data_IF_197959795093
#
_entry.id   IF_197959795093
#
_cell.length_a   1.000
_cell.length_b   1.000
_cell.length_c   1.000
_cell.angle_alpha   90.00
_cell.angle_beta   90.00
_cell.angle_gamma   90.00
#
_symmetry.space_group_name_H-M   'P 1'
#
loop_
_entity.id
_entity.type
_entity.pdbx_description
1 polymer ?
#
# COMPACT_ATOMS: atom_id res chain seq x y z
N UNK A 1 -14.17 -7.77 -23.41
CA UNK A 1 -13.25 -8.57 -22.17
C UNK A 1 -11.99 -7.63 -21.42
N UNK A 2 -11.55 -7.20 -22.59
CA UNK A 2 -10.14 -6.53 -22.23
C UNK A 2 -10.39 -5.37 -21.64
N UNK A 3 -11.21 -4.51 -22.90
CA UNK A 3 -11.50 -3.27 -21.87
C UNK A 3 -12.27 -2.97 -20.29
N UNK A 4 -12.89 -4.57 -19.90
CA UNK A 4 -13.50 -4.43 -18.54
C UNK A 4 -12.46 -4.16 -17.51
N UNK A 5 -11.14 -5.47 -17.56
CA UNK A 5 -10.28 -5.53 -16.76
C UNK A 5 -9.49 -3.92 -16.94
N UNK A 6 -9.01 -3.57 -17.99
CA UNK A 6 -8.96 -2.36 -17.72
C UNK A 6 -8.98 -1.10 -17.15
N UNK A 7 -10.71 -1.18 -17.31
CA UNK A 7 -11.30 0.17 -16.49
C UNK A 7 -11.61 -0.54 -15.05
N UNK A 8 -11.49 -1.63 -14.51
CA UNK A 8 -11.09 -2.43 -13.73
C UNK A 8 -9.81 -1.87 -12.44
N UNK A 9 -8.92 -1.92 -13.29
CA UNK A 9 -7.01 -1.53 -12.68
C UNK A 9 -7.33 0.13 -12.73
N UNK A 10 -8.25 0.60 -13.48
CA UNK A 10 -8.11 1.96 -13.32
C UNK A 10 -9.22 2.60 -12.05
N UNK A 11 -10.10 1.77 -11.74
CA UNK A 11 -10.79 1.85 -10.69
C UNK A 11 -10.35 1.37 -9.27
N UNK A 12 -9.73 0.19 -9.42
CA UNK A 12 -8.92 -0.16 -8.33
C UNK A 12 -7.41 0.64 -7.93
N UNK A 13 -6.62 1.58 -8.87
CA UNK A 13 -5.98 2.08 -8.46
C UNK A 13 -6.01 3.24 -8.18
N UNK A 14 -7.64 4.11 -8.28
CA UNK A 14 -8.18 5.40 -7.69
C UNK A 14 -8.27 4.85 -6.36
N UNK A 15 -8.96 4.06 -5.73
CA UNK A 15 -9.63 3.14 -4.76
C UNK A 15 -8.27 3.11 -3.63
N UNK A 16 -7.19 2.10 -4.39
CA UNK A 16 -6.17 2.11 -3.48
C UNK A 16 -5.37 3.70 -3.10
N UNK A 17 -5.54 4.79 -3.78
CA UNK A 17 -5.28 5.62 -3.66
C UNK A 17 -5.66 6.43 -2.13
N UNK A 18 -6.89 6.28 -2.73
CA UNK A 18 -8.21 7.15 -1.65
C UNK A 18 -8.17 6.25 -0.03
N UNK A 19 -7.80 4.96 0.17
CA UNK A 19 -7.64 4.42 0.94
C UNK A 19 -6.05 4.02 1.61
N UNK A 20 -5.21 4.62 1.15
CA UNK A 20 -3.71 4.87 1.36
C UNK A 20 -4.12 6.33 1.78
N UNK A 21 -4.78 7.34 1.46
CA UNK A 21 -4.97 8.68 2.08
C UNK A 21 -6.08 8.79 3.56
N UNK A 22 -6.47 7.57 3.47
CA UNK A 22 -7.67 7.45 4.83
C UNK A 22 -6.62 6.72 5.77
N UNK A 23 -5.82 5.50 5.74
CA UNK A 23 -5.22 4.90 6.69
C UNK A 23 -3.96 5.82 7.06
N UNK A 24 -3.89 7.00 6.30
CA UNK A 24 -2.46 7.96 6.64
C UNK A 24 -2.85 8.47 7.70
N UNK A 25 -4.33 9.21 7.24
CA UNK A 25 -4.30 10.11 8.24
C UNK A 25 -5.63 9.95 9.61
N UNK A 26 -6.04 8.54 9.85
CA UNK A 26 -6.53 7.78 10.52
C UNK A 26 -6.12 6.27 10.63
N UNK A 27 -5.07 5.80 10.60
CA UNK A 27 -4.49 5.26 11.17
C UNK A 27 -4.83 4.16 12.48
N UNK A 28 -5.36 2.63 12.35
CA UNK A 28 -5.23 1.85 13.78
C UNK A 28 -4.22 2.18 14.55
N UNK A 29 -4.73 1.92 16.40
CA UNK A 29 -3.59 2.49 17.08
C UNK A 29 -2.47 1.64 16.98
N UNK A 30 -2.61 0.18 16.81
CA UNK A 30 -1.33 -0.59 16.80
C UNK A 30 -0.48 -0.89 15.93
N UNK A 31 -0.85 -0.16 14.95
CA UNK A 31 0.22 0.29 13.51
C UNK A 31 0.22 2.01 13.20
N UNK A 32 -0.25 2.45 14.51
CA UNK A 32 -0.21 4.04 14.07
C UNK A 32 1.50 4.70 13.47
N UNK A 33 2.39 4.59 14.19
CA UNK A 33 3.99 4.21 13.97
C UNK A 33 4.33 3.78 12.60
N UNK A 34 3.56 2.45 12.41
CA UNK A 34 4.11 1.57 11.01
C UNK A 34 3.60 2.75 9.80
N UNK A 35 2.57 2.72 9.92
CA UNK A 35 1.66 3.31 8.54
C UNK A 35 2.14 4.62 8.24
N UNK A 36 2.19 5.31 9.53
CA UNK A 36 3.03 6.88 9.16
C UNK A 36 4.68 6.44 8.71
N UNK A 37 5.67 5.94 9.52
CA UNK A 37 6.94 5.80 9.21
C UNK A 37 7.11 5.20 7.42
N UNK A 38 6.29 4.15 7.27
CA UNK A 38 6.38 3.70 5.65
C UNK A 38 5.69 4.87 4.44
N UNK A 39 4.20 5.24 4.69
CA UNK A 39 3.91 6.11 4.14
C UNK A 39 4.74 7.21 3.80
N UNK A 40 4.92 7.96 5.03
CA UNK A 40 6.03 9.13 4.77
C UNK A 40 7.51 8.64 3.86
N UNK A 41 8.01 7.76 4.10
CA UNK A 41 9.30 7.54 3.41
C UNK A 41 9.21 7.39 1.78
N UNK A 42 8.21 6.45 1.89
CA UNK A 42 7.91 5.67 0.58
C UNK A 42 7.17 6.66 -0.48
N UNK A 43 6.65 7.58 -0.18
CA UNK A 43 5.60 8.80 -0.74
C UNK A 43 6.32 9.45 -1.88
N UNK A 44 7.07 9.96 -1.66
CA UNK A 44 8.19 10.36 -2.65
C UNK A 44 7.84 9.61 -4.08
N UNK A 45 8.16 8.15 -4.15
CA UNK A 45 8.92 7.35 -5.20
C UNK A 45 7.57 6.96 -5.51
N UNK A 46 6.27 6.70 -4.65
CA UNK A 46 4.62 6.67 -5.37
C UNK A 46 4.36 8.06 -5.98
N UNK A 47 4.54 9.19 -5.56
CA UNK A 47 3.85 10.36 -6.03
C UNK A 47 4.60 10.41 -7.40
N UNK A 48 5.92 10.64 -7.44
CA UNK A 48 7.05 10.22 -8.91
C UNK A 48 6.27 9.40 -9.62
N UNK A 49 5.54 8.20 -10.03
CA UNK A 49 4.98 7.59 -10.02
C UNK A 49 3.96 7.71 -11.12
N UNK A 50 3.09 8.62 -10.30
CA UNK A 50 1.90 8.56 -10.19
C UNK A 50 2.08 9.66 -11.40
N UNK A 51 2.49 10.97 -11.36
CA UNK A 51 2.92 11.65 -11.79
C UNK A 51 3.33 11.67 -12.86
N UNK A 52 4.20 10.31 -13.24
CA UNK A 52 4.54 9.75 -14.45
C UNK A 52 3.53 9.15 -15.08
N UNK A 53 2.45 8.24 -14.40
CA UNK A 53 1.45 8.21 -15.22
C UNK A 53 0.04 9.22 -16.18
N UNK A 54 0.40 10.79 -15.40
CA UNK A 54 -0.63 11.89 -15.63
C UNK A 54 0.04 12.64 -16.86
N UNK A 55 1.49 12.85 -16.94
CA UNK A 55 1.72 13.35 -18.10
C UNK A 55 2.29 12.32 -19.24
N UNK A 56 2.07 11.03 -18.99
CA UNK A 56 2.61 10.08 -19.77
C UNK A 56 4.14 9.88 -20.55
N UNK A 57 4.56 10.52 -19.68
CA UNK A 57 6.40 10.62 -19.49
C UNK A 57 6.48 8.71 -19.16
N UNK A 58 5.92 8.18 -18.18
CA UNK A 58 6.44 6.94 -17.33
C UNK A 58 5.02 6.31 -17.31
N UNK A 59 4.25 5.39 -18.24
CA UNK A 59 3.19 4.88 -18.27
C UNK A 59 2.94 3.68 -16.60
N UNK A 60 2.02 3.74 -16.65
CA UNK A 60 1.85 2.31 -15.68
C UNK A 60 2.13 1.04 -16.71
N UNK A 61 3.06 -0.07 -15.87
CA UNK A 61 3.43 -1.28 -15.77
C UNK A 61 2.34 -2.32 -16.64
N UNK A 62 1.12 -1.78 -15.66
CA UNK A 62 -0.31 -2.84 -16.01
C UNK A 62 -1.46 -1.96 -16.82
N UNK A 63 -2.02 -2.89 -17.93
CA UNK A 63 -3.08 -2.25 -18.57
C UNK A 63 -3.82 -1.29 -17.94
N UNK A 64 -3.76 -0.11 -18.65
CA UNK A 64 -5.38 0.64 -18.16
C UNK A 64 -5.91 1.65 -19.63
N UNK A 65 -7.17 1.86 -19.45
CA UNK A 65 -7.48 2.51 -20.81
C UNK A 65 -6.76 4.09 -20.85
N UNK A 66 -6.16 4.57 -19.62
CA UNK A 66 -5.56 5.89 -19.68
C UNK A 66 -6.75 6.99 -20.02
N UNK A 67 -7.84 6.88 -19.55
CA UNK A 67 -9.02 7.89 -19.88
C UNK A 67 -8.58 8.73 -19.12
N UNK A 68 -9.02 10.17 -19.83
CA UNK A 68 -9.10 11.84 -19.28
C UNK A 68 -9.44 11.72 -17.96
N UNK A 69 -10.25 10.81 -17.42
CA UNK A 69 -11.25 11.14 -16.30
C UNK A 69 -10.55 10.21 -15.60
N UNK A 70 -9.48 9.22 -16.14
CA UNK A 70 -8.40 8.58 -14.96
C UNK A 70 -7.70 8.98 -14.21
N UNK A 71 -6.96 10.09 -15.45
CA UNK A 71 -5.53 11.10 -15.33
C UNK A 71 -6.31 12.44 -14.05
N UNK A 72 -7.17 12.71 -14.44
CA UNK A 72 -7.98 14.06 -13.53
C UNK A 72 -8.34 13.17 -12.42
N UNK A 73 -8.65 12.34 -12.22
CA UNK A 73 -8.56 11.53 -10.82
C UNK A 73 -7.58 11.40 -9.88
N UNK A 74 -5.84 10.76 -10.73
CA UNK A 74 -4.92 11.00 -10.44
C UNK A 74 -4.57 12.20 -9.56
N UNK A 75 -4.28 12.95 -10.34
CA UNK A 75 -4.44 14.47 -10.01
C UNK A 75 -4.90 14.65 -8.65
N UNK A 76 -6.26 14.58 -9.13
CA UNK A 76 -6.68 14.93 -7.19
C UNK A 76 -6.84 14.05 -6.22
N UNK A 77 -6.20 12.61 -6.43
CA UNK A 77 -5.74 11.94 -5.41
C UNK A 77 -3.85 12.11 -4.79
N UNK A 78 -3.75 12.79 -6.15
CA UNK A 78 -1.96 13.04 -5.66
C UNK A 78 -2.30 14.29 -4.60
N UNK A 79 -2.80 15.50 -5.46
CA UNK A 79 -2.83 16.74 -4.48
C UNK A 79 -3.28 17.03 -3.25
N UNK A 80 -4.48 15.83 -3.28
CA UNK A 80 -4.88 15.45 -1.36
C UNK A 80 -3.68 14.79 -0.80
N UNK A 81 -3.11 13.94 -1.13
CA UNK A 81 -2.13 13.08 -0.61
C UNK A 81 -1.25 13.73 0.04
N UNK A 82 -0.24 15.13 -1.00
CA UNK A 82 0.11 16.16 -1.13
C UNK A 82 -0.06 17.22 0.00
N UNK A 83 -1.10 17.46 0.04
CA UNK A 83 -1.76 18.14 1.15
C UNK A 83 -1.88 17.26 2.50
N UNK A 84 -1.54 16.25 2.62
CA UNK A 84 -1.75 15.30 3.85
C UNK A 84 -0.52 14.93 4.53
N UNK A 85 0.57 14.56 3.53
CA UNK A 85 1.45 13.96 3.76
C UNK A 85 3.08 15.09 3.28
N UNK A 86 3.11 15.85 4.62
CA UNK A 86 4.63 16.80 4.29
C UNK A 86 5.82 16.19 4.11
N UNK A 87 6.24 16.60 2.51
CA UNK A 87 8.07 15.79 2.11
C UNK A 87 8.84 16.08 3.11
N UNK A 88 9.23 14.92 3.67
CA UNK A 88 10.32 14.34 4.71
C UNK A 88 11.82 15.61 3.79
N UNK A 89 11.18 17.27 3.61
CA UNK A 89 12.41 17.50 2.99
C UNK A 89 13.30 18.35 4.31
N UNK A 90 13.06 18.67 5.11
CA UNK A 90 13.35 19.63 6.49
C UNK A 90 13.44 18.51 7.70
N UNK A 91 13.57 17.35 7.59
CA UNK A 91 14.19 16.70 8.57
C UNK A 91 15.71 15.63 8.25
N UNK A 92 16.56 15.79 9.03
CA UNK A 92 18.06 15.52 8.28
C UNK A 92 19.50 16.25 7.31
N UNK A 93 19.66 17.23 7.92
CA UNK A 93 21.48 17.66 7.91
C UNK A 93 21.56 18.66 8.31
N UNK A 94 21.31 18.03 10.10
CA UNK A 94 22.73 18.92 11.07
C UNK A 94 22.52 17.76 12.51
N UNK A 95 23.37 17.20 12.50
CA UNK A 95 23.70 16.68 13.37
C UNK A 95 24.95 15.55 12.59
N UNK A 96 26.64 16.60 13.25
CA UNK A 96 27.55 16.07 12.79
C UNK A 96 27.84 15.09 14.01
N UNK A 97 29.22 13.84 13.87
CA UNK A 97 28.58 12.86 14.39
C UNK A 97 29.75 13.02 15.56
N UNK A 98 29.39 11.82 16.50
CA UNK A 98 29.97 11.17 17.99
C UNK A 98 29.89 10.09 17.52
N UNK A 99 31.57 9.97 17.40
CA UNK A 99 32.48 8.30 16.65
C UNK A 99 32.16 7.83 18.45
N UNK A 100 31.43 6.32 17.95
CA UNK A 100 31.35 5.68 19.07
C UNK A 100 31.78 4.54 18.79
N UNK A 101 33.29 3.80 19.55
CA UNK A 101 33.73 2.67 19.10
C UNK A 101 32.80 1.15 19.19
N UNK A 102 33.55 0.51 18.20
CA UNK A 102 33.00 -1.27 18.15
C UNK A 102 32.92 -1.73 19.65
N UNK A 103 32.17 -2.53 19.69
CA UNK A 103 31.93 -3.60 19.84
C UNK A 103 30.89 -4.71 20.00
N UNK A 104 30.53 -5.67 19.63
CA UNK A 104 29.95 -7.27 19.63
C UNK A 104 28.53 -6.85 20.23
N UNK A 105 27.56 -7.60 19.24
CA UNK A 105 26.81 -8.63 19.88
C UNK A 105 25.77 -9.09 18.87
N UNK A 106 25.83 -10.28 18.33
CA UNK A 106 25.23 -11.32 18.16
C UNK A 106 23.81 -11.93 17.09
N UNK A 107 23.70 -11.57 16.06
CA UNK A 107 23.02 -12.15 15.25
C UNK A 107 21.77 -13.33 16.12
N UNK A 108 20.30 -12.46 16.27
CA UNK A 108 19.18 -13.46 16.98
C UNK A 108 18.73 -14.07 15.66
N UNK A 109 18.86 -15.26 15.05
CA UNK A 109 18.11 -15.73 13.63
C UNK A 109 16.59 -15.91 14.42
N UNK A 110 15.48 -15.77 14.41
CA UNK A 110 14.20 -15.79 14.84
C UNK A 110 13.20 -17.00 14.12
N UNK A 111 13.58 -18.40 14.24
CA UNK A 111 13.10 -19.06 13.98
C UNK A 111 11.51 -18.95 13.93
N UNK A 112 10.76 -19.13 13.41
CA UNK A 112 9.45 -18.22 13.69
C UNK A 112 8.56 -20.50 13.13
N UNK A 113 7.95 -21.37 14.25
CA UNK A 113 7.93 -21.96 13.91
C UNK A 113 5.84 -21.91 14.59
N UNK A 114 5.47 -22.21 13.33
CA UNK A 114 3.70 -21.84 13.75
C UNK A 114 3.57 -23.24 13.74
N UNK A 115 2.87 -23.56 15.15
CA UNK A 115 1.95 -25.36 15.20
C UNK A 115 0.46 -24.69 14.49
N UNK A 116 0.81 -25.35 12.91
CA UNK A 116 -0.75 -25.65 12.36
C UNK A 116 -1.86 -26.82 12.79
N UNK A 117 -2.46 -26.46 13.46
CA UNK A 117 -3.67 -27.29 14.55
C UNK A 117 -4.47 -27.46 12.97
N UNK A 118 -4.89 -28.66 12.66
CA UNK A 118 -5.78 -29.29 11.73
C UNK A 118 -7.17 -28.41 12.47
N UNK A 119 -7.95 -27.77 11.09
CA UNK A 119 -9.20 -27.57 11.29
C UNK A 119 -10.13 -28.43 10.98
N UNK A 120 -11.16 -28.63 12.14
CA UNK A 120 -11.96 -29.45 12.40
C UNK A 120 -13.33 -28.92 11.03
N UNK A 121 -12.97 -29.34 9.89
CA UNK A 121 -14.65 -29.10 9.16
C UNK A 121 -15.59 -29.63 9.66
N UNK A 122 -16.97 -29.02 9.67
CA UNK A 122 -18.23 -29.25 10.03
C UNK A 122 -18.30 -30.19 8.50
N UNK A 123 -18.99 -31.75 8.69
CA UNK A 123 -19.59 -32.89 7.45
C UNK A 123 -20.20 -31.82 7.05
N UNK A 124 -21.11 -31.72 5.74
CA UNK A 124 -21.59 -31.43 4.93
C UNK A 124 -22.88 -32.37 5.44
N UNK A 125 -24.14 -32.08 5.61
CA UNK A 125 -25.00 -32.79 5.82
C UNK A 125 -25.73 -32.83 4.53
N UNK A 126 -25.99 -34.21 4.09
CA UNK A 126 -26.70 -34.86 2.79
C UNK A 126 -28.18 -34.73 3.11
N UNK A 127 -28.75 -33.80 2.49
CA UNK A 127 -30.32 -33.95 2.14
C UNK A 127 -30.94 -35.20 2.26
N UNK A 128 -32.00 -35.23 2.91
CA UNK A 128 -32.98 -36.50 3.10
C UNK A 128 -33.83 -36.57 1.79
N UNK A 129 -33.47 -37.50 0.53
CA UNK A 129 -34.69 -37.87 -0.49
C UNK A 129 -35.47 -38.42 0.53
N UNK A 130 -36.51 -37.56 0.60
CA UNK A 130 -38.16 -38.90 0.68
C UNK A 130 -38.66 -39.06 -0.97
N UNK A 131 -38.36 -40.37 -0.74
CA UNK A 131 -39.01 -40.99 -2.14
C UNK A 131 -40.90 -41.36 -1.62
N UNK A 132 -41.33 -40.89 -2.70
CA UNK A 132 -42.76 -41.24 -2.65
C UNK A 132 -42.79 -42.01 -4.10
#
# INVERSE_FOLDING_TARGET
MVDRSKRYNETATINSLEYLLKIYKDPPSDFKELVKELVEKEYAGLRSRVRGWIDESSPPSFPVMNSKGFKMALEKAVNRLDAAIKPLAEQERSEEPMEINRDDQAERIYEWSVPVQPRKTPRPQRPSSRIQ
#
